data_IF_184488231842
#
_entry.id   IF_184488231842
#
_cell.length_a   1.000
_cell.length_b   1.000
_cell.length_c   1.000
_cell.angle_alpha   90.00
_cell.angle_beta   90.00
_cell.angle_gamma   90.00
#
_symmetry.space_group_name_H-M   'P 1'
#
loop_
_entity.id
_entity.type
_entity.pdbx_description
1 polymer ?
#
# COMPACT_ATOMS: atom_id res chain seq x y z
N UNK A 1 3.14 14.92 -20.60
CA UNK A 1 1.90 16.45 -20.36
C UNK A 1 2.84 17.42 -19.56
N UNK A 2 3.29 18.35 -19.63
CA UNK A 2 3.23 19.83 -19.44
C UNK A 2 2.82 19.45 -17.66
N UNK A 3 3.67 19.70 -16.55
CA UNK A 3 3.52 20.22 -15.10
C UNK A 3 2.04 21.25 -14.58
N UNK A 4 2.31 21.72 -15.58
CA UNK A 4 1.14 22.73 -15.66
C UNK A 4 -0.29 22.11 -15.81
N UNK A 5 -0.43 21.37 -16.90
CA UNK A 5 -1.50 21.08 -17.27
C UNK A 5 -1.94 19.71 -16.48
N UNK A 6 -1.01 19.17 -15.91
CA UNK A 6 -1.51 17.83 -14.90
C UNK A 6 -2.33 18.78 -13.53
N UNK A 7 -1.83 19.89 -13.22
CA UNK A 7 -2.18 20.29 -11.98
C UNK A 7 -3.80 21.10 -12.32
N UNK A 8 -3.87 21.62 -13.39
CA UNK A 8 -4.52 22.08 -14.18
C UNK A 8 -6.03 20.73 -13.89
N UNK A 9 -5.63 19.94 -14.59
CA UNK A 9 -6.41 18.67 -14.74
C UNK A 9 -7.09 18.19 -13.41
N UNK A 10 -6.23 18.11 -12.53
CA UNK A 10 -6.42 17.74 -11.36
C UNK A 10 -7.27 18.41 -10.29
N UNK A 11 -6.97 19.96 -10.60
CA UNK A 11 -8.00 21.34 -10.22
C UNK A 11 -9.41 20.98 -10.88
N UNK A 12 -9.80 20.33 -11.88
CA UNK A 12 -11.19 20.78 -12.61
C UNK A 12 -11.86 19.41 -12.09
N UNK A 13 -10.65 18.35 -11.34
CA UNK A 13 -11.71 17.05 -10.42
C UNK A 13 -11.94 17.00 -9.29
N UNK A 14 -11.46 18.32 -8.86
CA UNK A 14 -11.36 18.26 -7.06
C UNK A 14 -13.01 18.42 -6.69
N UNK A 15 -13.59 18.73 -7.46
CA UNK A 15 -15.22 18.94 -7.23
C UNK A 15 -15.95 17.43 -7.02
N UNK A 16 -15.74 16.33 -7.96
CA UNK A 16 -16.16 15.17 -7.99
C UNK A 16 -15.55 14.51 -6.30
N UNK A 17 -14.66 14.98 -5.73
CA UNK A 17 -14.27 14.53 -4.19
C UNK A 17 -14.76 15.58 -3.14
N UNK A 18 -14.72 15.65 -3.55
CA UNK A 18 -15.71 17.28 -2.76
C UNK A 18 -16.88 17.41 -1.91
N UNK A 19 -17.18 16.81 -0.76
CA UNK A 19 -18.41 17.11 -0.64
C UNK A 19 -19.12 17.44 0.53
N UNK A 20 -19.72 18.94 1.28
CA UNK A 20 -20.57 19.20 2.52
C UNK A 20 -21.47 18.53 3.29
N UNK A 21 -20.96 18.31 3.96
CA UNK A 21 -22.58 17.98 4.74
C UNK A 21 -23.87 18.62 4.63
N UNK A 22 -25.18 18.51 5.01
CA UNK A 22 -26.05 19.70 5.31
C UNK A 22 -25.71 20.72 6.48
N UNK A 23 -24.80 20.68 6.99
CA UNK A 23 -24.34 21.62 8.30
C UNK A 23 -23.59 22.87 7.45
N UNK A 24 -22.54 21.99 6.63
CA UNK A 24 -21.80 22.96 5.42
C UNK A 24 -20.56 22.00 5.69
N UNK A 25 -20.16 21.52 6.98
CA UNK A 25 -19.06 20.40 7.19
C UNK A 25 -18.54 19.93 5.74
N UNK A 26 -16.87 19.86 5.94
CA UNK A 26 -16.38 19.15 4.41
C UNK A 26 -16.43 17.42 5.07
N UNK A 27 -17.58 16.67 4.70
CA UNK A 27 -17.00 15.37 4.74
C UNK A 27 -16.56 14.33 3.77
N UNK A 28 -15.74 14.98 2.72
CA UNK A 28 -14.60 14.15 1.61
C UNK A 28 -13.74 15.51 1.29
N UNK A 29 -13.03 15.00 0.79
CA UNK A 29 -12.13 15.23 0.11
C UNK A 29 -11.01 14.96 -0.75
N UNK A 30 -10.13 14.96 -1.81
CA UNK A 30 -9.22 14.65 -2.31
C UNK A 30 -7.93 14.70 -1.41
N UNK A 31 -6.92 13.89 -1.13
CA UNK A 31 -5.45 13.58 -0.35
C UNK A 31 -4.93 13.19 -1.12
N UNK A 32 -3.47 13.16 -0.71
CA UNK A 32 -2.24 12.56 -0.90
C UNK A 32 -1.75 11.91 -0.14
N UNK A 33 -2.02 10.11 -0.10
CA UNK A 33 -1.39 9.82 0.83
C UNK A 33 -0.29 8.90 0.71
N UNK A 34 0.88 8.32 2.29
CA UNK A 34 2.01 7.20 2.38
C UNK A 34 0.66 6.62 2.93
N UNK A 35 0.95 5.12 2.64
CA UNK A 35 0.24 3.60 3.11
C UNK A 35 1.11 2.99 3.33
N UNK A 36 1.54 2.36 4.59
CA UNK A 36 2.87 1.54 4.95
C UNK A 36 2.17 0.50 5.69
N UNK A 37 2.86 -0.86 5.12
CA UNK A 37 2.96 -2.07 6.22
C UNK A 37 4.05 -2.44 6.96
N UNK A 38 4.11 -2.51 8.05
CA UNK A 38 5.46 -2.98 8.79
C UNK A 38 5.16 -4.10 10.09
N UNK A 39 6.12 -4.83 10.06
CA UNK A 39 6.54 -5.66 10.93
C UNK A 39 6.68 -5.21 12.67
N UNK A 40 6.59 -6.29 13.47
CA UNK A 40 7.28 -5.84 14.74
C UNK A 40 6.43 -4.33 15.84
N UNK A 41 5.64 -3.93 15.09
CA UNK A 41 5.31 -2.52 15.52
C UNK A 41 5.23 -2.48 17.77
N UNK A 42 4.69 -3.69 17.72
CA UNK A 42 4.56 -4.03 19.40
C UNK A 42 6.34 -3.84 19.91
N UNK A 43 7.11 -3.61 19.58
CA UNK A 43 8.47 -3.66 20.76
C UNK A 43 8.83 -2.22 20.21
N UNK A 44 9.63 -2.61 21.65
CA UNK A 44 10.15 -0.74 22.12
C UNK A 44 10.94 -0.16 21.46
N UNK A 45 11.56 -0.55 20.84
CA UNK A 45 12.51 0.43 19.13
C UNK A 45 11.72 0.62 18.07
N UNK A 46 10.70 -0.24 17.70
CA UNK A 46 9.34 -0.07 16.74
C UNK A 46 8.51 1.53 17.38
N UNK A 47 8.72 1.47 18.39
CA UNK A 47 7.13 2.89 19.36
C UNK A 47 7.88 3.83 19.34
N UNK A 48 9.29 3.51 19.26
CA UNK A 48 10.34 4.89 19.34
C UNK A 48 10.28 5.65 17.97
N UNK A 49 10.91 4.84 16.74
CA UNK A 49 10.72 5.08 15.66
C UNK A 49 9.13 5.68 14.89
N UNK A 50 7.60 4.69 15.57
CA UNK A 50 6.47 5.43 15.33
C UNK A 50 6.56 6.81 15.55
N UNK A 51 6.94 6.91 17.14
CA UNK A 51 7.09 8.79 17.79
C UNK A 51 8.04 9.49 16.99
N UNK A 52 8.78 9.13 16.51
CA UNK A 52 9.52 9.78 15.51
C UNK A 52 9.13 10.21 14.27
N UNK A 53 8.36 9.60 13.70
CA UNK A 53 7.22 9.86 12.53
C UNK A 53 6.20 10.82 13.02
N UNK A 54 5.72 11.05 14.10
CA UNK A 54 4.62 11.72 14.85
C UNK A 54 5.85 13.37 15.21
N UNK A 55 6.50 12.70 15.63
CA UNK A 55 8.02 14.43 16.01
C UNK A 55 7.63 15.17 14.66
N UNK A 56 8.05 14.25 13.96
CA UNK A 56 8.56 15.15 12.58
C UNK A 56 7.04 15.70 12.10
N UNK A 57 5.93 14.99 12.08
CA UNK A 57 4.81 15.43 11.77
C UNK A 57 4.46 16.81 12.62
N UNK A 58 4.36 16.38 13.80
CA UNK A 58 4.01 17.88 14.13
C UNK A 58 4.63 18.94 14.15
N UNK A 59 6.49 18.73 14.15
CA UNK A 59 7.28 19.98 13.98
C UNK A 59 7.02 20.46 12.27
N UNK A 60 6.70 19.69 11.32
CA UNK A 60 6.17 20.18 9.81
C UNK A 60 4.65 20.85 9.73
N UNK A 61 4.02 20.40 10.25
CA UNK A 61 2.54 20.75 10.18
C UNK A 61 1.88 21.03 11.73
N UNK A 62 2.47 21.48 12.67
CA UNK A 62 1.80 21.89 13.80
C UNK A 62 1.05 22.99 14.14
N UNK A 63 0.92 23.96 13.14
CA UNK A 63 0.39 24.97 12.84
C UNK A 63 -0.61 24.53 11.90
N UNK A 64 -1.07 23.84 11.90
CA UNK A 64 -2.44 22.99 11.30
C UNK A 64 -3.35 21.67 12.07
N UNK A 65 -2.55 21.59 13.05
CA UNK A 65 -2.93 20.43 13.89
C UNK A 65 -3.84 21.29 14.77
N UNK A 66 -4.60 19.91 15.45
CA UNK A 66 -5.94 20.62 16.61
C UNK A 66 -6.54 19.36 16.82
N UNK A 67 -6.52 18.30 16.24
CA UNK A 67 -7.43 17.09 16.45
C UNK A 67 -6.48 16.03 16.89
N UNK A 68 -6.28 15.07 17.51
CA UNK A 68 -5.86 13.88 17.86
C UNK A 68 -7.38 12.65 18.66
N UNK A 69 -6.99 11.63 18.29
CA UNK A 69 -7.97 10.80 18.98
C UNK A 69 -6.55 9.46 19.13
N UNK A 70 -6.33 9.06 20.86
CA UNK A 70 -6.27 8.11 20.91
C UNK A 70 -6.79 7.22 21.80
N UNK A 71 -6.38 5.52 22.25
CA UNK A 71 -7.55 4.66 22.33
C UNK A 71 -7.29 4.45 24.65
N UNK A 72 -6.60 5.68 24.87
CA UNK A 72 -6.59 5.86 26.14
C UNK A 72 -7.69 6.91 26.51
N UNK A 73 -8.05 6.54 27.13
CA UNK A 73 -9.43 7.41 27.70
C UNK A 73 -9.24 9.23 28.44
N UNK A 74 -10.16 10.04 27.70
CA UNK A 74 -9.73 11.26 28.60
C UNK A 74 -8.80 11.99 27.65
N UNK A 75 -8.08 11.79 26.79
CA UNK A 75 -7.16 12.27 26.29
C UNK A 75 -7.22 12.91 25.01
N UNK A 76 -8.73 13.42 25.11
CA UNK A 76 -9.68 14.50 23.88
C UNK A 76 -9.13 15.93 23.40
N UNK A 77 -7.98 16.48 24.03
CA UNK A 77 -7.98 17.70 23.69
C UNK A 77 -6.58 17.26 23.22
N UNK A 78 -6.14 18.59 22.03
CA UNK A 78 -5.06 18.53 21.27
C UNK A 78 -4.05 19.48 21.87
N UNK A 79 -3.01 19.09 22.73
CA UNK A 79 -1.79 19.97 23.57
C UNK A 79 -1.22 19.26 24.06
N UNK A 80 0.44 19.79 24.16
CA UNK A 80 1.57 19.63 24.57
C UNK A 80 1.39 18.20 25.50
N UNK A 81 0.82 18.42 26.98
CA UNK A 81 0.42 17.70 28.00
C UNK A 81 -0.01 16.97 27.38
N UNK A 82 -1.17 16.86 26.62
CA UNK A 82 -1.92 15.59 26.48
C UNK A 82 -1.11 14.42 25.37
N UNK A 83 -0.15 15.01 24.43
CA UNK A 83 0.50 14.51 23.68
C UNK A 83 1.61 13.53 24.06
N UNK A 84 2.28 14.33 25.35
CA UNK A 84 3.11 13.84 26.31
C UNK A 84 2.72 12.00 26.92
N UNK A 85 1.63 12.53 27.24
CA UNK A 85 1.05 11.50 28.04
C UNK A 85 0.75 10.19 27.23
N UNK A 86 0.12 10.48 25.77
CA UNK A 86 -0.17 9.95 24.58
C UNK A 86 1.03 9.03 24.13
N UNK A 87 2.25 9.72 24.06
CA UNK A 87 3.55 9.27 23.70
C UNK A 87 4.19 8.12 25.19
N UNK A 88 3.80 8.78 26.15
CA UNK A 88 4.29 8.34 27.55
C UNK A 88 3.53 6.48 27.33
N UNK A 89 2.24 6.59 27.12
CA UNK A 89 1.09 5.79 27.44
C UNK A 89 1.48 4.10 25.87
N UNK A 90 1.80 5.05 24.70
CA UNK A 90 2.76 4.24 23.76
C UNK A 90 3.55 3.46 24.05
N UNK A 91 4.86 4.11 24.63
CA UNK A 91 6.05 3.38 24.89
C UNK A 91 5.52 2.32 26.31
N UNK A 92 4.47 2.72 26.95
CA UNK A 92 4.33 1.89 28.69
C UNK A 92 3.13 0.93 27.88
N UNK A 93 2.53 0.71 26.92
CA UNK A 93 1.95 -0.51 26.82
C UNK A 93 2.44 -1.51 26.23
N UNK A 94 1.82 -2.67 27.08
CA UNK A 94 2.63 -3.81 27.09
C UNK A 94 2.55 -4.97 25.80
N UNK A 95 2.92 -5.95 26.02
CA UNK A 95 2.85 -6.75 24.25
C UNK A 95 1.09 -7.47 24.35
N UNK A 96 1.14 -7.48 23.59
CA UNK A 96 -0.60 -8.11 22.94
C UNK A 96 -1.77 -7.13 23.29
N UNK A 97 -0.96 -5.50 23.12
CA UNK A 97 -2.35 -4.79 23.51
C UNK A 97 -2.01 -3.61 22.74
N UNK A 98 -3.44 -3.26 21.97
CA UNK A 98 -3.07 -2.59 20.18
C UNK A 98 -2.93 -1.20 21.16
N UNK A 99 -2.05 -0.63 20.40
CA UNK A 99 -2.11 0.92 19.87
C UNK A 99 -2.27 1.47 19.33
N UNK A 100 -2.84 2.79 19.19
CA UNK A 100 -3.02 3.30 18.06
C UNK A 100 -3.51 4.94 18.10
N UNK A 101 -3.03 5.86 17.28
CA UNK A 101 -2.85 7.16 17.31
C UNK A 101 -3.51 8.03 15.77
N UNK A 102 -4.23 8.74 16.18
CA UNK A 102 -4.60 9.63 14.87
C UNK A 102 -4.47 11.51 15.22
N UNK A 103 -3.40 12.10 14.73
CA UNK A 103 -3.85 13.27 14.60
C UNK A 103 -4.03 14.19 13.26
N UNK A 104 -4.73 15.03 13.14
CA UNK A 104 -4.77 15.88 12.22
C UNK A 104 -5.67 17.28 12.76
N UNK A 105 -6.01 18.06 11.33
CA UNK A 105 -6.17 19.09 11.24
C UNK A 105 -7.30 19.53 11.22
N UNK A 106 -8.84 18.52 11.55
CA UNK A 106 -9.71 18.42 10.91
C UNK A 106 -10.48 18.88 12.81
N UNK A 107 -11.47 19.82 12.61
CA UNK A 107 -11.99 20.46 14.06
C UNK A 107 -12.54 19.25 14.96
N UNK A 108 -13.34 18.43 14.70
CA UNK A 108 -13.88 16.97 15.41
C UNK A 108 -13.78 16.03 14.29
N UNK A 109 -14.33 14.64 14.37
CA UNK A 109 -14.57 13.30 14.21
C UNK A 109 -15.16 12.68 12.80
N UNK A 110 -16.34 14.25 12.48
CA UNK A 110 -17.01 14.50 11.50
C UNK A 110 -16.54 15.49 10.32
N UNK A 111 -15.67 15.78 10.39
CA UNK A 111 -14.90 16.93 9.15
C UNK A 111 -13.80 15.82 8.93
N UNK A 112 -13.52 15.57 7.16
CA UNK A 112 -12.88 14.98 6.62
C UNK A 112 -11.18 15.69 6.78
N UNK A 113 -10.21 15.43 7.49
CA UNK A 113 -8.71 16.17 7.71
C UNK A 113 -8.27 16.34 6.29
N UNK A 114 -7.24 18.04 6.72
CA UNK A 114 -6.28 18.14 4.63
C UNK A 114 -5.17 16.86 5.53
N UNK A 115 -4.92 16.92 6.64
CA UNK A 115 -3.23 16.96 7.25
C UNK A 115 -3.48 15.81 8.09
N UNK A 116 -3.25 13.94 8.07
CA UNK A 116 -3.95 13.36 9.08
C UNK A 116 -2.50 12.34 9.09
N UNK A 117 -2.18 11.47 10.49
CA UNK A 117 -1.32 11.28 10.42
C UNK A 117 -2.26 9.77 11.43
N UNK A 118 -2.10 8.39 10.62
CA UNK A 118 -3.04 7.35 12.39
C UNK A 118 -1.61 6.42 11.81
N UNK A 119 -1.72 5.71 13.06
CA UNK A 119 -1.17 4.32 13.12
C UNK A 119 -2.29 3.39 13.79
N UNK A 120 -2.15 2.09 13.56
CA UNK A 120 -2.52 1.11 14.37
C UNK A 120 -1.37 -0.35 14.41
N UNK A 121 -1.21 -0.89 15.71
CA UNK A 121 -0.05 -1.69 16.33
C UNK A 121 -0.20 -3.12 15.88
N UNK A 122 0.31 -3.96 15.41
CA UNK A 122 0.11 -5.30 15.62
C UNK A 122 0.35 -5.71 16.91
N UNK A 123 0.23 -6.89 17.02
CA UNK A 123 0.05 -7.82 18.41
C UNK A 123 0.98 -8.80 18.75
N UNK A 124 1.94 -8.92 19.08
CA UNK A 124 3.40 -10.34 19.63
C UNK A 124 2.40 -11.39 19.33
N UNK A 125 1.79 -11.69 19.69
CA UNK A 125 0.85 -13.28 19.31
C UNK A 125 0.41 -13.78 18.14
N UNK A 126 0.29 -12.78 17.05
CA UNK A 126 0.31 -13.00 15.55
C UNK A 126 1.57 -13.32 15.14
N UNK A 127 2.60 -12.82 15.91
CA UNK A 127 4.04 -12.62 15.12
C UNK A 127 4.22 -11.74 13.39
N UNK A 128 4.68 -12.70 12.83
CA UNK A 128 4.82 -12.08 11.24
C UNK A 128 3.29 -11.91 10.62
N UNK A 129 2.66 -13.08 11.02
CA UNK A 129 1.38 -12.95 10.43
C UNK A 129 0.48 -11.92 10.39
N UNK A 130 0.88 -10.93 11.21
CA UNK A 130 0.05 -9.26 11.36
C UNK A 130 1.22 -8.59 10.80
N UNK A 131 0.56 -7.19 10.74
CA UNK A 131 1.30 -5.77 10.32
C UNK A 131 0.90 -5.21 11.02
N UNK A 132 1.65 -4.26 11.47
CA UNK A 132 1.30 -2.92 11.73
C UNK A 132 0.98 -1.76 10.42
N UNK A 133 0.16 -0.45 11.03
CA UNK A 133 0.23 -0.20 9.69
C UNK A 133 0.46 1.38 10.46
N UNK A 134 1.09 2.36 9.01
CA UNK A 134 0.96 4.14 9.20
C UNK A 134 0.55 4.29 8.08
N UNK A 135 -0.01 5.55 8.13
CA UNK A 135 -0.71 6.56 6.69
C UNK A 135 -0.10 7.67 7.24
N UNK A 136 0.22 8.59 6.42
CA UNK A 136 -0.10 9.88 6.34
C UNK A 136 -0.42 10.41 4.98
N UNK A 137 -1.47 11.21 5.41
CA UNK A 137 -2.51 11.70 4.16
C UNK A 137 -2.11 13.29 4.52
N UNK A 138 -1.64 14.24 3.21
CA UNK A 138 -1.26 15.23 2.91
C UNK A 138 -2.38 16.17 1.82
N UNK A 139 -2.81 17.38 1.59
CA UNK A 139 -3.32 17.74 0.71
C UNK A 139 -3.07 17.98 -0.53
N UNK A 140 -4.00 17.44 -1.32
CA UNK A 140 -3.89 17.19 -3.42
C UNK A 140 -2.72 17.69 -3.62
N UNK A 141 -2.80 19.08 -3.65
CA UNK A 141 -1.30 20.20 -4.02
C UNK A 141 -0.78 20.00 -3.30
N UNK A 142 0.02 19.29 -2.68
CA UNK A 142 1.13 19.17 -1.82
C UNK A 142 2.46 19.30 -2.89
N UNK A 143 2.38 18.38 -3.82
CA UNK A 143 3.26 17.81 -4.73
C UNK A 143 3.08 19.36 -5.72
N UNK A 144 2.30 20.18 -5.69
CA UNK A 144 2.09 21.29 -6.81
C UNK A 144 3.21 22.29 -5.76
N UNK A 145 3.37 22.68 -4.68
CA UNK A 145 4.37 23.40 -4.06
C UNK A 145 5.70 23.64 -4.45
N UNK A 146 6.41 25.03 -3.80
CA UNK A 146 7.90 24.85 -4.01
C UNK A 146 8.35 23.42 -4.04
N UNK A 147 9.11 22.90 -4.51
CA UNK A 147 9.94 21.11 -3.92
C UNK A 147 9.09 20.11 -3.53
N UNK A 148 7.92 20.39 -3.83
CA UNK A 148 6.39 19.67 -3.44
C UNK A 148 7.14 17.99 -3.34
N UNK A 149 7.37 17.55 -4.67
CA UNK A 149 7.70 16.29 -4.78
C UNK A 149 9.32 15.67 -4.49
N UNK A 150 10.05 16.75 -4.30
CA UNK A 150 11.11 16.48 -2.98
C UNK A 150 10.90 16.02 -1.64
N UNK A 151 9.69 16.58 -1.51
CA UNK A 151 9.59 17.03 0.10
C UNK A 151 8.66 15.78 0.20
N UNK A 152 8.10 15.34 -0.76
CA UNK A 152 7.02 14.07 -0.25
C UNK A 152 7.96 12.73 -0.83
N UNK A 153 9.50 13.09 -1.46
CA UNK A 153 10.14 11.74 -1.42
C UNK A 153 10.94 11.54 -0.07
N UNK A 154 11.09 13.42 0.30
CA UNK A 154 11.94 12.87 1.90
C UNK A 154 11.28 12.40 2.46
N UNK A 155 9.72 12.83 2.78
CA UNK A 155 9.03 12.01 3.68
C UNK A 155 9.30 10.80 3.65
N UNK A 156 8.62 10.29 2.50
CA UNK A 156 8.55 8.47 2.15
C UNK A 156 9.85 7.94 2.79
N UNK A 157 10.87 8.42 2.13
CA UNK A 157 12.22 7.68 2.44
C UNK A 157 12.25 7.40 4.34
N UNK A 158 12.04 9.23 4.79
CA UNK A 158 12.27 8.79 6.24
C UNK A 158 11.35 7.98 7.29
N UNK A 159 9.71 7.66 6.79
CA UNK A 159 9.30 6.52 6.72
C UNK A 159 9.42 5.20 6.78
N UNK A 160 10.12 5.06 5.40
CA UNK A 160 11.16 3.68 4.78
C UNK A 160 12.27 3.55 5.64
N UNK A 161 13.35 4.24 6.36
CA UNK A 161 14.37 4.39 7.42
C UNK A 161 13.64 4.28 9.13
N UNK A 162 12.70 4.58 9.13
CA UNK A 162 12.04 4.07 10.98
C UNK A 162 11.29 3.28 10.99
N UNK A 163 10.52 2.68 10.04
CA UNK A 163 9.45 1.61 9.57
C UNK A 163 10.20 0.35 8.89
N UNK A 164 11.08 0.65 8.37
CA UNK A 164 11.19 -0.73 7.53
C UNK A 164 10.20 -1.22 6.89
N UNK A 165 9.03 -0.29 5.85
CA UNK A 165 8.12 -1.23 5.80
C UNK A 165 7.95 -2.44 4.48
N UNK A 166 7.19 -3.69 4.98
CA UNK A 166 7.37 -5.02 4.40
C UNK A 166 6.74 -4.46 3.54
N UNK A 167 5.13 -3.89 2.77
CA UNK A 167 4.95 -3.16 1.82
C UNK A 167 4.44 -2.06 2.09
N UNK A 168 3.77 -1.30 1.23
CA UNK A 168 3.32 0.30 1.12
C UNK A 168 2.60 0.51 0.18
N UNK A 169 1.56 1.58 -0.23
CA UNK A 169 1.60 2.59 -1.45
C UNK A 169 1.28 3.49 -1.71
N UNK A 170 1.62 5.33 -2.47
CA UNK A 170 1.30 6.02 -2.70
C UNK A 170 0.23 6.08 -3.58
N UNK A 171 -0.60 7.55 -3.29
CA UNK A 171 -1.46 7.72 -4.85
C UNK A 171 -2.62 8.47 -4.21
N UNK A 172 -3.44 9.47 -4.69
CA UNK A 172 -4.78 10.23 -4.28
C UNK A 172 -5.34 9.17 -3.61
N UNK A 173 -6.02 9.88 -2.75
CA UNK A 173 -7.22 8.53 -1.70
C UNK A 173 -8.46 9.73 -1.84
N UNK A 174 -9.46 9.17 -1.01
CA UNK A 174 -10.53 10.10 -0.58
C UNK A 174 -10.37 10.23 0.51
N UNK A 175 -9.87 11.46 1.23
CA UNK A 175 -9.65 11.64 2.72
C UNK A 175 -11.27 11.77 3.50
N UNK A 176 -11.99 10.97 4.11
CA UNK A 176 -13.63 10.86 4.96
C UNK A 176 -12.88 11.13 6.47
N UNK A 177 -13.88 11.86 7.05
CA UNK A 177 -14.51 11.55 8.64
C UNK A 177 -13.82 10.34 9.45
N UNK A 178 -13.63 10.33 10.85
CA UNK A 178 -13.04 9.56 11.66
C UNK A 178 -14.68 8.47 11.64
N UNK A 179 -15.70 9.08 11.63
CA UNK A 179 -16.87 7.90 11.20
C UNK A 179 -17.35 8.17 9.95
N UNK A 180 -16.45 7.40 9.26
CA UNK A 180 -15.89 7.01 7.78
C UNK A 180 -17.22 5.97 7.42
N UNK A 181 -18.18 5.30 8.23
CA UNK A 181 -18.87 4.63 7.86
C UNK A 181 -20.00 5.19 7.19
N UNK A 182 -20.42 6.05 7.49
CA UNK A 182 -21.54 6.76 6.44
C UNK A 182 -20.72 6.94 4.85
N UNK A 183 -19.59 6.85 4.80
CA UNK A 183 -18.88 7.36 3.57
C UNK A 183 -18.11 5.96 2.41
N UNK A 184 -18.46 5.55 3.03
CA UNK A 184 -18.33 3.74 2.37
C UNK A 184 -18.65 4.11 1.34
N UNK A 185 -19.76 4.36 0.55
CA UNK A 185 -20.67 4.06 -0.60
C UNK A 185 -19.77 5.67 -1.82
N UNK A 186 -19.55 6.22 -1.42
CA UNK A 186 -18.59 7.23 -1.67
C UNK A 186 -17.57 7.07 -2.19
N UNK A 187 -16.97 6.75 -1.26
CA UNK A 187 -15.23 5.69 -1.57
C UNK A 187 -15.99 4.76 -2.66
N UNK A 188 -16.19 3.54 -2.66
CA UNK A 188 -16.62 2.80 -3.33
C UNK A 188 -16.87 3.81 -5.13
N UNK A 189 -18.00 4.84 -5.14
CA UNK A 189 -18.51 4.83 -6.47
C UNK A 189 -17.22 5.74 -7.09
N UNK A 190 -16.69 6.77 -6.48
CA UNK A 190 -15.16 6.72 -7.08
C UNK A 190 -14.13 6.13 -7.49
N UNK A 191 -14.09 4.81 -6.70
CA UNK A 191 -13.11 3.60 -7.17
C UNK A 191 -13.53 3.12 -8.34
N UNK A 192 -14.62 2.89 -8.20
CA UNK A 192 -15.64 2.81 -10.03
C UNK A 192 -15.45 3.45 -10.81
N UNK A 193 -14.89 4.86 -10.66
CA UNK A 193 -14.75 6.17 -11.80
C UNK A 193 -13.38 6.19 -11.97
N UNK A 194 -12.53 5.63 -11.39
CA UNK A 194 -11.06 6.39 -10.54
C UNK A 194 -10.72 5.17 -10.20
N UNK A 195 -9.64 4.02 -11.36
CA UNK A 195 -8.88 2.82 -10.91
C UNK A 195 -7.60 3.20 -10.28
N UNK A 196 -7.20 4.14 -10.56
CA UNK A 196 -5.74 4.40 -9.66
C UNK A 196 -6.09 5.22 -8.43
N UNK A 197 -7.52 5.81 -7.91
CA UNK A 197 -7.76 6.27 -6.83
C UNK A 197 -7.55 4.76 -5.15
N UNK A 198 -6.39 5.57 -4.86
CA UNK A 198 -6.34 4.64 -3.40
C UNK A 198 -7.62 4.17 -2.26
N UNK A 199 -8.18 3.18 -2.31
CA UNK A 199 -8.66 2.52 -1.36
C UNK A 199 -8.40 2.82 -0.05
N UNK A 200 -8.78 3.70 1.00
CA UNK A 200 -8.04 3.89 2.41
C UNK A 200 -8.70 3.87 3.64
N UNK A 201 -10.21 3.61 3.35
CA UNK A 201 -10.83 4.22 4.50
C UNK A 201 -10.92 3.67 5.73
N UNK A 202 -10.76 1.98 5.43
CA UNK A 202 -10.77 0.85 6.11
C UNK A 202 -9.61 0.07 6.10
N UNK A 203 -8.80 0.43 5.87
CA UNK A 203 -7.37 -0.30 5.40
C UNK A 203 -7.08 -1.19 6.47
N UNK A 204 -6.83 -0.26 7.81
CA UNK A 204 -6.38 -0.73 8.41
C UNK A 204 -6.98 -1.70 9.42
N UNK A 205 -8.55 -2.55 9.08
CA UNK A 205 -9.24 -3.26 9.11
C UNK A 205 -8.35 -4.58 8.57
N UNK A 206 -7.73 -4.33 7.28
CA UNK A 206 -7.36 -5.62 6.58
C UNK A 206 -6.11 -5.72 6.89
N UNK A 207 -5.25 -5.69 8.03
CA UNK A 207 -3.73 -5.62 8.53
C UNK A 207 -3.53 -7.07 8.86
N UNK A 208 -4.04 -7.76 9.33
CA UNK A 208 -4.15 -9.45 8.71
C UNK A 208 -3.87 -10.13 7.84
N UNK A 209 -4.24 -9.24 6.66
CA UNK A 209 -4.81 -10.11 5.12
C UNK A 209 -3.20 -10.07 4.46
N UNK A 210 -2.63 -8.92 4.80
CA UNK A 210 -1.24 -8.00 4.27
C UNK A 210 0.18 -8.80 5.05
N UNK A 211 0.06 -9.63 5.64
CA UNK A 211 1.12 -10.27 6.85
C UNK A 211 1.81 -10.47 5.55
N UNK A 212 1.50 -11.36 4.26
CA UNK A 212 2.43 -12.36 3.93
C UNK A 212 1.90 -11.89 2.43
N UNK A 213 1.44 -11.08 2.02
CA UNK A 213 0.60 -10.87 0.45
C UNK A 213 1.13 -8.81 0.82
N UNK A 214 0.84 -8.34 -0.43
CA UNK A 214 0.92 -6.97 -0.80
C UNK A 214 -0.36 -6.55 -1.31
N UNK A 215 -0.98 -5.48 -0.98
CA UNK A 215 -2.44 -5.20 -1.41
C UNK A 215 -3.14 -4.86 -2.74
N UNK A 216 -1.80 -4.63 -3.52
CA UNK A 216 -1.73 -3.99 -4.71
C UNK A 216 -0.92 -2.95 -5.36
N UNK A 217 -0.84 -2.85 -6.34
CA UNK A 217 -0.05 -1.21 -6.81
C UNK A 217 -0.80 0.06 -7.06
N UNK A 218 -0.25 1.18 -6.64
CA UNK A 218 -0.55 2.59 -6.88
C UNK A 218 0.72 3.28 -7.65
N UNK A 219 0.46 4.55 -8.00
CA UNK A 219 1.57 5.10 -8.38
C UNK A 219 2.98 5.09 -7.66
N UNK A 220 2.57 4.78 -6.52
CA UNK A 220 4.13 4.15 -5.74
C UNK A 220 3.80 3.18 -4.87
N UNK A 221 4.93 2.55 -5.61
CA UNK A 221 4.85 0.42 -4.69
C UNK A 221 5.69 0.58 -4.30
N UNK A 222 5.98 0.10 -2.67
CA UNK A 222 7.09 -0.69 -1.76
C UNK A 222 7.17 -1.84 -2.01
N UNK A 223 8.27 -2.22 -2.28
CA UNK A 223 8.52 -4.11 -1.89
C UNK A 223 9.39 -3.71 -1.11
N UNK A 224 9.48 -4.87 0.10
CA UNK A 224 10.86 -5.21 1.00
C UNK A 224 11.25 -6.28 0.51
N UNK A 225 12.62 -6.41 0.94
CA UNK A 225 13.95 -7.50 0.11
C UNK A 225 13.03 -9.02 0.43
N UNK A 226 12.04 -9.02 1.35
CA UNK A 226 11.36 -10.05 1.21
C UNK A 226 10.34 -10.43 -0.02
N UNK A 227 9.72 -9.71 -0.42
CA UNK A 227 8.74 -9.71 -1.41
C UNK A 227 9.38 -9.64 -2.95
N UNK A 228 10.90 -8.76 -2.70
CA UNK A 228 11.52 -8.21 -4.21
C UNK A 228 11.95 -10.31 -4.44
N UNK A 229 12.75 -10.53 -3.24
CA UNK A 229 13.03 -11.95 -3.37
C UNK A 229 12.34 -13.45 -4.05
N UNK A 230 11.18 -13.11 -3.79
CA UNK A 230 9.50 -13.45 -4.18
C UNK A 230 9.31 -13.27 -5.27
N UNK A 231 10.25 -12.35 -6.17
CA UNK A 231 9.35 -12.18 -7.71
C UNK A 231 11.07 -12.31 -8.36
N UNK A 232 12.01 -12.69 -7.92
CA UNK A 232 13.23 -13.29 -8.87
C UNK A 232 14.48 -12.34 -8.89
N UNK A 233 14.29 -11.50 -7.72
CA UNK A 233 15.37 -10.00 -7.17
C UNK A 233 14.81 -9.48 -7.88
N UNK A 234 15.95 -8.62 -7.38
CA UNK A 234 16.17 -6.68 -8.06
C UNK A 234 16.42 -6.97 -9.54
N UNK A 235 17.21 -7.13 -9.94
CA UNK A 235 17.86 -7.67 -10.80
C UNK A 235 17.10 -8.33 -11.81
N UNK A 236 15.59 -8.96 -12.02
CA UNK A 236 14.90 -9.57 -12.97
C UNK A 236 13.56 -8.58 -12.74
N UNK A 237 13.56 -7.57 -11.53
CA UNK A 237 12.54 -6.68 -11.44
C UNK A 237 12.58 -5.42 -12.52
N UNK A 238 14.31 -5.19 -12.49
CA UNK A 238 14.56 -4.37 -13.33
C UNK A 238 14.33 -4.43 -14.75
N UNK A 239 14.65 -5.64 -14.92
CA UNK A 239 14.60 -6.06 -16.40
C UNK A 239 13.40 -6.21 -16.95
N UNK A 240 12.33 -6.66 -16.18
CA UNK A 240 10.79 -7.06 -16.61
C UNK A 240 10.17 -5.69 -16.63
N UNK A 241 10.73 -4.28 -16.27
CA UNK A 241 10.14 -3.19 -16.23
C UNK A 241 10.90 -2.21 -17.49
N UNK A 242 12.07 -2.64 -17.68
CA UNK A 242 12.75 -1.57 -18.25
C UNK A 242 12.27 -0.87 -19.65
N UNK A 243 10.96 -1.85 -20.24
CA UNK A 243 10.47 -1.55 -21.33
C UNK A 243 9.90 0.26 -20.73
N UNK A 244 9.17 -0.10 -19.77
CA UNK A 244 8.23 1.54 -19.38
C UNK A 244 9.05 2.34 -18.96
N UNK A 245 9.00 3.28 -19.39
CA UNK A 245 10.03 4.80 -19.27
C UNK A 245 9.89 5.53 -18.49
N UNK A 246 8.53 5.48 -18.28
CA UNK A 246 7.84 6.18 -17.08
C UNK A 246 8.52 5.60 -15.35
N UNK A 247 8.34 4.38 -15.68
CA UNK A 247 8.55 3.38 -14.12
C UNK A 247 10.09 3.98 -13.85
N UNK A 248 10.54 4.67 -12.54
CA UNK A 248 11.40 4.59 -11.72
C UNK A 248 11.28 3.60 -10.49
N UNK A 249 12.63 3.14 -10.27
CA UNK A 249 13.12 2.09 -9.61
C UNK A 249 14.25 2.33 -8.62
N UNK A 250 14.00 3.11 -7.33
CA UNK A 250 14.60 3.44 -6.29
C UNK A 250 15.25 2.40 -5.50
N UNK A 251 16.46 2.39 -4.15
CA UNK A 251 15.92 1.41 -3.65
C UNK A 251 15.87 2.16 -2.03
N UNK A 252 15.54 1.38 -1.04
CA UNK A 252 15.59 1.81 0.13
C UNK A 252 16.41 0.89 1.07
N UNK A 253 16.37 1.00 2.46
CA UNK A 253 17.29 0.36 3.30
C UNK A 253 16.70 -1.40 3.69
N UNK A 254 15.29 -1.41 3.15
CA UNK A 254 14.46 -2.98 3.12
C UNK A 254 13.92 -2.92 1.98
N UNK A 255 14.33 -2.78 0.82
CA UNK A 255 14.01 -2.70 -0.31
C UNK A 255 13.73 -1.88 -1.72
N UNK A 256 12.74 -2.32 -2.39
CA UNK A 256 12.69 -1.17 -3.46
C UNK A 256 11.17 -0.46 -3.58
N UNK A 257 11.29 1.09 -3.64
CA UNK A 257 10.48 1.99 -4.16
C UNK A 257 10.47 2.01 -5.73
N UNK A 258 9.04 1.52 -6.28
CA UNK A 258 8.77 1.71 -7.81
C UNK A 258 7.72 2.76 -7.90
N UNK A 259 8.18 4.06 -8.45
CA UNK A 259 6.88 4.59 -8.65
C UNK A 259 6.90 4.93 -10.39
N UNK A 260 5.77 4.62 -11.18
CA UNK A 260 4.83 4.60 -12.11
C UNK A 260 4.26 5.79 -12.65
N UNK A 261 4.72 6.94 -13.29
CA UNK A 261 5.02 7.87 -13.95
C UNK A 261 5.44 9.21 -12.86
N UNK A 262 5.79 10.68 -13.34
CA UNK A 262 6.51 11.59 -12.89
C UNK A 262 4.81 11.94 -11.66
N UNK A 263 3.44 12.04 -11.46
CA UNK A 263 2.69 12.26 -11.07
C UNK A 263 1.51 10.87 -10.67
N UNK A 264 0.80 10.73 -9.52
CA UNK A 264 -0.30 9.73 -9.88
C UNK A 264 -1.10 9.98 -10.67
N UNK A 265 -1.32 8.90 -10.96
CA UNK A 265 -2.51 9.28 -12.33
C UNK A 265 -4.00 9.33 -11.60
N UNK A 266 -5.02 10.23 -11.56
CA UNK A 266 -6.36 10.34 -11.63
C UNK A 266 -7.07 10.14 -12.87
N UNK A 267 -7.36 9.96 -14.18
CA UNK A 267 -7.68 9.43 -14.83
C UNK A 267 -9.14 9.15 -14.76
N UNK A 268 -10.12 9.65 -14.70
CA UNK A 268 -11.61 9.41 -14.87
C UNK A 268 -11.67 7.77 -16.40
N UNK A 269 -12.60 6.59 -16.08
CA UNK A 269 -13.17 5.92 -17.04
C UNK A 269 -14.04 6.65 -17.89
N UNK A 270 -14.09 6.74 -19.14
CA UNK A 270 -13.63 5.04 -19.94
C UNK A 270 -12.08 5.85 -20.22
N UNK A 271 -11.54 6.74 -19.42
CA UNK A 271 -9.84 7.17 -20.09
C UNK A 271 -8.89 5.81 -19.49
N UNK A 272 -7.42 6.07 -20.35
CA UNK A 272 -6.94 5.20 -19.99
C UNK A 272 -5.98 5.47 -18.94
N UNK A 273 -6.17 4.22 -18.37
CA UNK A 273 -4.48 4.23 -17.40
C UNK A 273 -3.05 3.92 -17.94
N UNK A 274 -1.92 4.67 -17.48
CA UNK A 274 -0.84 4.10 -17.90
C UNK A 274 -0.97 2.49 -18.04
N UNK A 275 0.06 2.76 -18.85
CA UNK A 275 0.54 1.09 -19.44
C UNK A 275 1.67 -0.02 -18.05
N UNK A 276 2.36 1.18 -17.65
CA UNK A 276 3.32 1.09 -16.48
C UNK A 276 2.15 0.45 -15.05
N UNK A 277 0.70 1.05 -14.73
CA UNK A 277 0.31 0.31 -14.03
C UNK A 277 0.24 -1.23 -14.27
N UNK A 278 -0.31 -1.74 -15.25
CA UNK A 278 -0.76 -3.03 -15.43
C UNK A 278 0.81 -3.59 -15.45
N UNK A 279 1.62 -2.96 -15.93
CA UNK A 279 3.32 -3.97 -15.95
C UNK A 279 3.51 -4.41 -14.47
N UNK A 280 3.62 -3.22 -13.96
CA UNK A 280 4.12 -3.34 -12.31
C UNK A 280 2.53 -4.14 -11.60
N UNK A 281 1.23 -4.38 -12.03
CA UNK A 281 0.25 -5.19 -11.75
C UNK A 281 1.06 -6.52 -12.09
N UNK A 282 1.20 -6.94 -13.23
CA UNK A 282 1.60 -8.61 -13.34
C UNK A 282 2.91 -8.79 -12.87
N UNK A 283 4.08 -7.73 -12.81
CA UNK A 283 5.14 -8.42 -11.52
C UNK A 283 4.81 -8.88 -10.47
N UNK A 284 3.82 -8.09 -9.82
CA UNK A 284 3.22 -8.40 -8.46
C UNK A 284 2.32 -9.17 -7.76
N UNK A 285 1.55 -9.79 -8.91
CA UNK A 285 0.48 -10.66 -8.85
C UNK A 285 0.79 -11.89 -8.07
N UNK A 286 2.04 -12.26 -8.17
CA UNK A 286 2.40 -13.64 -7.51
C UNK A 286 1.95 -13.52 -5.88
N UNK A 287 3.02 -12.35 -5.83
CA UNK A 287 2.70 -11.67 -3.69
C UNK A 287 1.27 -11.19 -4.18
N UNK A 288 0.77 -10.77 -4.75
CA UNK A 288 -0.42 -9.95 -4.44
C UNK A 288 -1.65 -10.85 -3.33
N UNK A 289 -2.69 -10.05 -2.26
CA UNK A 289 -3.54 -11.03 -1.37
C UNK A 289 -4.03 -11.66 -2.45
N UNK A 290 -4.71 -12.75 -1.88
CA UNK A 290 -5.80 -13.47 -2.13
C UNK A 290 -6.74 -13.27 -1.75
N UNK A 291 -7.79 -13.02 -2.27
CA UNK A 291 -9.07 -13.06 -1.13
C UNK A 291 -9.54 -13.80 -1.19
N UNK A 292 -10.10 -13.91 0.43
CA UNK A 292 -10.96 -15.25 1.02
C UNK A 292 -12.37 -14.98 0.79
N UNK A 293 -13.54 -15.91 0.94
CA UNK A 293 -14.84 -15.69 1.44
C UNK A 293 -14.84 -14.09 2.60
N UNK A 294 -15.84 -13.37 2.57
CA UNK A 294 -15.75 -12.47 3.16
C UNK A 294 -14.88 -11.51 3.34
N UNK A 295 -13.61 -11.24 2.36
CA UNK A 295 -12.95 -10.69 2.45
C UNK A 295 -13.85 -9.46 1.58
N UNK A 296 -13.72 -8.23 2.53
CA UNK A 296 -14.05 -6.92 2.08
C UNK A 296 -13.48 -5.27 2.47
N UNK A 297 -13.32 -4.67 1.53
CA UNK A 297 -12.78 -3.82 1.78
C UNK A 297 -13.42 -2.86 2.64
N UNK A 298 -14.43 -2.57 2.89
CA UNK A 298 -15.93 -2.11 3.54
C UNK A 298 -16.70 -2.99 4.57
N UNK A 299 -17.27 -2.37 5.49
CA UNK A 299 -17.71 -3.79 6.02
C UNK A 299 -19.41 -4.03 6.27
N UNK A 300 -19.86 -2.60 6.14
CA UNK A 300 -21.23 -2.41 6.49
C UNK A 300 -21.81 -1.15 5.45
N UNK A 301 -23.46 -0.88 5.40
CA UNK A 301 -23.93 -0.37 4.45
C UNK A 301 -24.42 -0.93 3.14
N UNK A 302 -25.20 0.02 2.33
CA UNK A 302 -25.82 -0.20 1.00
C UNK A 302 -24.71 0.58 0.01
N UNK A 303 -24.48 -0.14 -1.39
CA UNK A 303 -23.58 0.71 -2.12
C UNK A 303 -22.47 0.45 -1.97
N UNK A 304 -21.63 0.36 -1.15
CA UNK A 304 -20.24 -0.17 -0.56
C UNK A 304 -19.43 -1.46 -1.44
N UNK A 305 -18.02 -1.41 -1.10
CA UNK A 305 -17.37 -2.86 -1.33
C UNK A 305 -17.60 -3.97 -0.65
N UNK A 306 -18.35 -5.01 -1.74
CA UNK A 306 -18.74 -6.04 -0.76
C UNK A 306 -17.40 -7.39 -1.00
N UNK A 307 -17.28 -8.46 -0.91
CA UNK A 307 -16.89 -9.68 -1.74
C UNK A 307 -16.24 -9.64 -2.97
N UNK A 308 -17.28 -9.42 -3.89
CA UNK A 308 -17.18 -9.54 -5.10
C UNK A 308 -16.57 -8.06 -5.75
N UNK A 309 -16.55 -7.20 -5.36
CA UNK A 309 -16.39 -5.94 -6.06
C UNK A 309 -14.86 -5.84 -5.49
N UNK A 310 -14.47 -6.58 -4.43
CA UNK A 310 -13.19 -6.42 -3.87
C UNK A 310 -12.59 -6.95 -4.82
N UNK A 311 -12.51 -8.26 -4.91
CA UNK A 311 -12.18 -8.83 -6.06
C UNK A 311 -12.06 -8.51 -7.56
N UNK A 312 -12.81 -7.60 -7.86
CA UNK A 312 -13.08 -7.12 -9.03
C UNK A 312 -12.03 -5.47 -8.96
N UNK A 313 -11.77 -5.19 -7.96
CA UNK A 313 -10.98 -4.05 -7.45
C UNK A 313 -9.14 -4.74 -7.65
N UNK A 314 -9.11 -5.79 -6.86
CA UNK A 314 -7.72 -6.49 -6.54
C UNK A 314 -7.50 -7.07 -8.47
N UNK A 315 -8.58 -7.36 -9.28
CA UNK A 315 -8.43 -7.43 -10.49
C UNK A 315 -8.25 -6.71 -11.53
N UNK A 316 -8.27 -5.43 -11.13
CA UNK A 316 -8.87 -4.25 -11.90
C UNK A 316 -7.66 -3.78 -12.86
N UNK A 317 -6.49 -4.39 -12.45
CA UNK A 317 -5.41 -4.47 -13.90
C UNK A 317 -4.76 -5.84 -14.20
N UNK A 318 -5.81 -6.51 -13.98
CA UNK A 318 -5.72 -8.02 -14.71
C UNK A 318 -5.50 -8.25 -15.74
N UNK A 319 -4.83 -9.02 -16.92
CA UNK A 319 -4.92 -8.86 -18.13
C UNK A 319 -5.65 -10.47 -18.78
N UNK A 320 -6.23 -11.24 -17.39
CA UNK A 320 -6.62 -12.54 -17.61
C UNK A 320 -5.79 -13.42 -16.49
N UNK A 321 -5.82 -14.45 -16.45
CA UNK A 321 -5.71 -15.36 -15.71
C UNK A 321 -4.52 -15.68 -15.08
N UNK A 322 -3.51 -15.87 -13.97
CA UNK A 322 -1.93 -15.96 -13.93
C UNK A 322 -1.03 -16.96 -14.50
N UNK A 323 -0.90 -17.33 -15.48
CA UNK A 323 -0.61 -18.00 -15.78
C UNK A 323 0.89 -18.49 -14.86
N UNK A 324 0.88 -19.78 -14.39
CA UNK A 324 2.42 -20.35 -13.60
C UNK A 324 2.74 -21.54 -14.38
N UNK A 325 2.05 -22.01 -14.85
CA UNK A 325 2.86 -23.00 -16.04
C UNK A 325 2.53 -23.40 -17.57
N UNK A 326 3.77 -23.09 -18.19
CA UNK A 326 4.59 -23.44 -17.65
C UNK A 326 6.24 -22.40 -17.57
N UNK A 327 6.65 -22.26 -16.51
CA UNK A 327 7.78 -21.87 -16.13
C UNK A 327 9.05 -22.10 -17.11
N UNK A 328 9.42 -20.60 -17.65
CA UNK A 328 10.32 -21.20 -18.72
C UNK A 328 12.20 -21.31 -17.46
N UNK A 329 13.39 -21.39 -18.58
CA UNK A 329 14.34 -21.73 -18.21
C UNK A 329 14.86 -19.83 -18.50
N UNK A 330 15.39 -19.51 -16.81
CA UNK A 330 16.40 -18.08 -16.85
C UNK A 330 14.90 -17.61 -16.02
N UNK A 331 13.94 -17.71 -15.73
CA UNK A 331 12.99 -17.15 -15.21
C UNK A 331 12.18 -17.36 -13.56
N UNK A 332 11.85 -16.30 -13.15
CA UNK A 332 11.57 -16.95 -11.68
C UNK A 332 10.41 -17.80 -10.75
N UNK A 333 10.29 -18.67 -10.94
CA UNK A 333 9.30 -19.44 -10.37
C UNK A 333 8.15 -18.51 -9.55
N UNK A 334 6.68 -18.57 -10.35
CA UNK A 334 5.94 -17.49 -9.79
C UNK A 334 5.33 -17.97 -8.09
N UNK A 335 5.43 -19.77 -7.65
CA UNK A 335 4.67 -20.17 -6.67
C UNK A 335 5.78 -21.29 -6.61
N UNK A 336 5.89 -21.82 -5.17
CA UNK A 336 6.73 -22.91 -4.78
C UNK A 336 5.71 -23.68 -5.11
N UNK A 337 6.74 -24.92 -5.33
CA UNK A 337 6.07 -26.40 -6.23
C UNK A 337 7.40 -27.05 -6.65
N UNK A 338 6.67 -28.56 -7.02
CA UNK A 338 7.41 -29.70 -7.44
C UNK A 338 6.96 -28.90 -9.19
N UNK A 339 8.13 -28.94 -9.71
CA UNK A 339 7.78 -29.17 -11.65
C UNK A 339 8.74 -30.07 -12.05
N UNK A 340 8.41 -30.48 -13.15
CA UNK A 340 9.13 -31.99 -14.30
C UNK A 340 9.06 -31.23 -15.40
N UNK A 341 10.14 -31.45 -16.38
CA UNK A 341 10.31 -31.20 -17.94
C UNK A 341 10.54 -32.51 -18.76
N UNK A 342 9.82 -32.35 -19.84
CA UNK A 342 9.79 -33.72 -20.26
C UNK A 342 11.29 -33.69 -20.91
N UNK A 343 12.08 -32.78 -20.64
CA UNK A 343 13.25 -32.88 -20.93
C UNK A 343 14.79 -34.05 -20.75
N UNK A 344 13.74 -34.26 -19.05
CA UNK A 344 13.93 -34.65 -17.90
C UNK A 344 13.36 -35.94 -17.44
N UNK A 345 12.76 -36.98 -18.54
CA UNK A 345 11.53 -37.64 -17.99
C UNK A 345 11.59 -38.35 -16.59
N UNK A 346 10.79 -38.41 -15.86
CA UNK A 346 10.76 -39.01 -14.26
C UNK A 346 11.19 -38.65 -13.53
N UNK A 347 12.06 -37.55 -13.77
CA UNK A 347 12.69 -36.67 -12.34
C UNK A 347 12.02 -35.12 -12.17
N UNK A 348 11.69 -34.89 -11.14
CA UNK A 348 11.06 -33.69 -10.13
C UNK A 348 12.01 -32.78 -9.49
N UNK A 349 11.60 -31.85 -9.91
CA UNK A 349 12.93 -30.47 -8.87
C UNK A 349 11.75 -29.11 -8.18
N UNK A 350 11.97 -29.10 -6.90
CA UNK A 350 11.52 -28.17 -6.46
C UNK A 350 11.88 -26.75 -6.62
N UNK A 351 11.10 -25.85 -6.63
CA UNK A 351 11.15 -24.54 -7.38
C UNK A 351 10.86 -23.53 -5.98
N UNK A 352 11.28 -23.11 -5.08
CA UNK A 352 10.50 -21.89 -4.55
C UNK A 352 10.28 -20.66 -5.35
N UNK A 353 9.37 -20.12 -4.33
CA UNK A 353 8.63 -19.00 -5.33
C UNK A 353 9.46 -17.97 -5.26
N UNK A 354 9.76 -16.95 -6.54
CA UNK A 354 11.25 -16.44 -6.79
C UNK A 354 12.24 -16.94 -7.22
N UNK A 355 12.65 -18.27 -7.22
CA UNK A 355 13.87 -18.85 -7.64
C UNK A 355 13.78 -18.92 -9.02
N UNK A 356 14.80 -18.48 -9.75
CA UNK A 356 15.31 -18.56 -11.38
C UNK A 356 15.14 -20.13 -11.76
N UNK A 357 14.28 -20.68 -12.22
CA UNK A 357 14.60 -21.85 -12.85
C UNK A 357 15.69 -21.88 -13.68
N UNK A 358 16.56 -23.37 -13.75
CA UNK A 358 17.59 -23.92 -14.95
C UNK A 358 16.68 -24.44 -15.65
N UNK A 359 17.74 -23.62 -16.89
CA UNK A 359 17.96 -24.64 -18.18
C UNK A 359 18.76 -25.98 -18.05
N UNK A 360 17.77 -27.24 -18.34
CA UNK A 360 18.74 -28.48 -18.51
C UNK A 360 19.62 -28.33 -19.16
N UNK A 361 21.04 -29.24 -19.11
CA UNK A 361 22.44 -29.32 -19.36
C UNK A 361 22.23 -29.27 -21.32
N UNK A 362 22.91 -28.50 -21.54
CA UNK A 362 22.81 -28.56 -23.27
C UNK A 362 21.89 -27.43 -23.61
N UNK A 363 20.55 -27.30 -22.90
CA UNK A 363 19.85 -26.50 -23.92
C UNK A 363 19.83 -25.15 -24.07
N UNK A 364 20.02 -24.37 -24.60
CA UNK A 364 19.57 -23.15 -24.96
C UNK A 364 19.27 -22.01 -23.67
N UNK A 365 19.88 -20.86 -23.01
CA UNK A 365 18.96 -20.22 -22.19
C UNK A 365 17.62 -19.58 -22.50
N UNK A 366 16.85 -19.90 -21.48
CA UNK A 366 15.05 -19.60 -21.51
C UNK A 366 14.36 -20.43 -21.89
N UNK A 367 15.20 -21.83 -22.53
CA UNK A 367 14.17 -23.08 -23.76
C UNK A 367 13.78 -23.68 -22.84
N UNK A 368 14.26 -24.39 -21.48
CA UNK A 368 13.47 -25.30 -20.61
C UNK A 368 12.60 -24.82 -20.42
N UNK A 369 11.14 -25.93 -20.47
CA UNK A 369 9.40 -25.88 -20.08
C UNK A 369 9.31 -26.76 -19.12
N UNK A 370 9.22 -25.67 -17.81
CA UNK A 370 8.90 -26.82 -16.60
C UNK A 370 7.87 -26.70 -15.91
N UNK A 371 7.01 -27.39 -16.39
CA UNK A 371 5.40 -27.76 -15.74
C UNK A 371 5.19 -28.47 -14.27
N UNK A 372 4.29 -27.76 -13.84
CA UNK A 372 3.96 -27.45 -12.18
C UNK A 372 3.43 -28.73 -12.14
N UNK A 373 3.36 -29.80 -11.06
CA UNK A 373 2.78 -30.57 -10.76
C UNK A 373 2.10 -30.94 -9.21
N UNK A 374 2.70 -29.68 -8.33
CA UNK A 374 1.79 -29.43 -7.71
C UNK A 374 2.60 -28.28 -6.73
N UNK A 375 1.97 -27.31 -6.25
CA UNK A 375 1.89 -26.38 -5.06
C UNK A 375 2.43 -26.39 -4.10
N UNK A 376 3.83 -25.99 -3.30
CA UNK A 376 3.80 -26.46 -2.29
C UNK A 376 3.14 -24.83 -1.82
N UNK A 377 3.66 -24.60 0.14
CA UNK A 377 4.04 -23.50 0.82
C UNK A 377 5.23 -22.64 0.50
N UNK A 378 5.01 -21.50 0.85
CA UNK A 378 5.66 -20.73 0.66
C UNK A 378 6.75 -20.75 1.66
N UNK A 379 8.09 -20.83 1.06
CA UNK A 379 9.28 -20.97 2.19
C UNK A 379 9.49 -19.68 3.10
N UNK A 380 8.65 -18.55 2.37
CA UNK A 380 9.03 -17.17 2.83
C UNK A 380 7.44 -16.71 4.08
N UNK A 381 6.85 -17.81 4.51
CA UNK A 381 5.72 -18.24 5.66
C UNK A 381 6.40 -18.19 6.55
#
# INVERSE_FOLDING_TARGET
>A
METSDYFAQLKSQLTAFTFLNGDGLTVSRLGISITLFFKQGYTQEKKQRILACYRRFREEFGTHLRFHRHSLEGLKKYSPENIAKVEEGILNRKKNQLSSWVISDAKNLYEAPRYLMRYLDSDEADGDDSSSYLSLTLPWDYLKGQEGMTRFMAWLEFLCEQLEPDSGDCGYSLVIPRDYHDYFPLEYQLAQRYPALQVNSAVHTAKLQYGHSIRGINWITLLSKRFVNRLGGEFWIRQVLRPYRDVVISSYSNGLIIRAGEYPDLTPLPGSVPESYFAINQLIRPIRVIPREGHSLHFYGEGHFNSTSTLAWYARYDRGPLQVTPLRGDHPALVSGIWQTDSLPGQQYFFAQGAMAFDVEGAETGTTLWHLVREAANMWE
#
